data_IF_828992825047
#
_entry.id   IF_828992825047
#
_cell.length_a   1.000
_cell.length_b   1.000
_cell.length_c   1.000
_cell.angle_alpha   90.00
_cell.angle_beta   90.00
_cell.angle_gamma   90.00
#
_symmetry.space_group_name_H-M   'P 1'
#
loop_
_entity.id
_entity.type
_entity.pdbx_description
1 polymer ?
#
# COMPACT_ATOMS: atom_id res chain seq x y z
N UNK A 1 24.07 6.68 -11.35
CA UNK A 1 24.87 6.10 -12.49
C UNK A 1 24.30 6.21 -13.88
N UNK A 2 24.40 5.92 -15.30
CA UNK A 2 24.33 5.54 -16.19
C UNK A 2 24.80 4.96 -17.33
N UNK A 3 24.97 4.36 -18.19
CA UNK A 3 25.34 3.72 -19.32
C UNK A 3 26.57 4.87 -19.82
N UNK A 4 27.36 4.82 -20.02
CA UNK A 4 28.81 5.94 -20.84
C UNK A 4 28.44 6.48 -21.74
N UNK A 5 28.13 6.26 -23.12
CA UNK A 5 27.33 6.46 -24.15
C UNK A 5 25.70 7.08 -24.13
N UNK A 6 25.04 7.19 -23.26
CA UNK A 6 24.16 7.55 -22.74
C UNK A 6 23.56 9.09 -23.75
N UNK A 7 24.22 9.86 -23.44
CA UNK A 7 24.43 11.20 -24.21
C UNK A 7 24.31 11.34 -25.64
N UNK A 8 25.45 10.71 -25.66
CA UNK A 8 26.04 10.48 -27.49
C UNK A 8 25.01 9.45 -28.15
N UNK A 9 24.14 8.71 -27.52
CA UNK A 9 22.96 7.75 -28.23
C UNK A 9 21.95 8.78 -28.65
N UNK A 10 21.72 9.25 -27.37
CA UNK A 10 20.47 10.69 -27.39
C UNK A 10 20.41 11.54 -29.03
N UNK A 11 22.34 11.56 -29.24
CA UNK A 11 22.51 13.16 -30.47
C UNK A 11 22.82 12.03 -31.25
N UNK A 12 22.92 10.72 -31.14
CA UNK A 12 23.35 10.21 -32.84
C UNK A 12 22.01 10.02 -33.45
N UNK A 13 21.01 9.42 -32.43
CA UNK A 13 19.21 9.25 -33.14
C UNK A 13 18.56 10.54 -32.82
N UNK A 14 18.76 11.66 -32.66
CA UNK A 14 17.81 12.54 -32.96
C UNK A 14 17.25 12.97 -31.67
N UNK A 15 16.93 12.57 -30.48
CA UNK A 15 16.42 12.16 -28.87
C UNK A 15 17.14 13.60 -28.58
N UNK A 16 18.42 14.49 -28.80
CA UNK A 16 18.64 15.48 -28.16
C UNK A 16 19.51 15.96 -28.74
N UNK A 17 19.36 17.55 -29.14
CA UNK A 17 19.94 18.32 -29.42
C UNK A 17 20.78 19.17 -28.74
N UNK A 18 22.12 19.21 -28.16
CA UNK A 18 22.32 20.66 -27.07
C UNK A 18 22.19 21.61 -27.93
N UNK A 19 22.62 22.49 -29.05
CA UNK A 19 22.11 23.12 -29.71
C UNK A 19 21.02 24.20 -29.61
N UNK A 20 19.78 23.31 -29.67
CA UNK A 20 18.68 23.47 -29.78
C UNK A 20 17.65 23.41 -28.33
N UNK A 21 18.57 21.90 -27.39
CA UNK A 21 17.30 22.19 -26.22
C UNK A 21 18.23 22.33 -25.03
N UNK A 22 19.30 22.87 -25.09
CA UNK A 22 20.27 23.14 -24.14
C UNK A 22 20.39 22.33 -22.96
N UNK A 23 20.40 22.38 -22.21
CA UNK A 23 20.58 21.01 -20.89
C UNK A 23 20.36 19.85 -21.05
N UNK A 24 20.96 18.91 -20.59
CA UNK A 24 20.09 17.48 -21.65
C UNK A 24 19.13 17.48 -20.51
N UNK A 25 18.42 17.09 -20.90
CA UNK A 25 16.92 16.61 -20.06
C UNK A 25 16.60 15.16 -20.40
N UNK A 26 16.74 14.09 -19.58
CA UNK A 26 16.73 12.56 -19.71
C UNK A 26 15.32 11.95 -20.43
N UNK A 27 13.86 12.52 -19.40
CA UNK A 27 12.82 12.60 -19.50
C UNK A 27 12.51 12.99 -21.01
N UNK A 28 13.04 14.01 -21.13
CA UNK A 28 12.63 15.14 -22.92
C UNK A 28 13.18 13.94 -23.98
N UNK A 29 14.15 13.33 -23.79
CA UNK A 29 15.25 12.58 -24.63
C UNK A 29 14.50 11.15 -24.66
N UNK A 30 14.28 10.70 -23.59
CA UNK A 30 14.04 9.23 -23.67
C UNK A 30 12.04 8.61 -23.53
N UNK A 31 11.55 9.70 -23.33
CA UNK A 31 10.28 9.35 -22.56
C UNK A 31 9.23 10.11 -23.98
N UNK A 32 7.88 9.27 -23.93
CA UNK A 32 6.74 10.29 -24.57
C UNK A 32 6.25 11.24 -23.59
N UNK A 33 5.28 12.01 -24.72
CA UNK A 33 4.97 12.90 -24.22
C UNK A 33 3.72 12.97 -24.77
N UNK A 34 2.54 12.45 -23.71
CA UNK A 34 0.97 12.36 -24.58
C UNK A 34 -0.18 12.34 -23.58
N UNK A 35 -0.77 12.68 -23.72
CA UNK A 35 -1.82 12.58 -22.74
C UNK A 35 -2.33 11.99 -21.97
N UNK A 36 -1.77 10.56 -22.52
CA UNK A 36 -1.98 9.40 -21.65
C UNK A 36 -1.19 9.87 -19.78
N UNK A 37 -0.70 10.19 -19.84
CA UNK A 37 0.55 11.08 -18.67
C UNK A 37 -0.38 11.75 -18.01
N UNK A 38 -1.29 12.60 -18.59
CA UNK A 38 -2.10 13.82 -17.64
C UNK A 38 -3.24 13.24 -16.98
N UNK A 39 -3.32 12.05 -17.62
CA UNK A 39 -4.52 11.39 -16.21
C UNK A 39 -4.20 9.64 -15.74
N UNK A 40 -3.44 8.99 -16.37
CA UNK A 40 -2.41 8.01 -15.77
C UNK A 40 -1.63 8.00 -14.62
N UNK A 41 -0.58 9.46 -14.62
CA UNK A 41 0.94 9.59 -14.22
C UNK A 41 0.91 10.51 -13.19
N UNK A 42 0.76 11.70 -14.06
CA UNK A 42 0.53 12.85 -13.25
C UNK A 42 -0.36 13.55 -12.41
N UNK A 43 -1.19 12.70 -12.14
CA UNK A 43 -2.51 13.42 -11.09
C UNK A 43 -1.65 12.23 -9.77
N UNK A 44 -1.18 11.23 -10.28
CA UNK A 44 -0.48 10.24 -8.92
C UNK A 44 0.61 11.36 -8.45
N UNK A 45 1.73 11.60 -9.38
CA UNK A 45 3.00 12.43 -8.85
C UNK A 45 2.55 14.10 -8.40
N UNK A 46 1.51 14.80 -8.92
CA UNK A 46 1.08 15.53 -7.98
C UNK A 46 0.28 15.42 -6.81
N UNK A 47 -0.48 14.60 -6.45
CA UNK A 47 -1.07 13.98 -5.19
C UNK A 47 -0.27 13.65 -4.20
N UNK A 48 1.24 13.47 -4.82
CA UNK A 48 2.36 12.49 -3.79
C UNK A 48 2.88 13.97 -3.18
N UNK A 49 3.30 14.93 -4.02
CA UNK A 49 4.23 16.22 -4.22
C UNK A 49 3.18 16.57 -3.02
N UNK A 50 1.91 17.10 -3.52
CA UNK A 50 1.00 17.89 -2.44
C UNK A 50 1.03 16.99 -0.99
N UNK A 51 0.87 16.20 -0.98
CA UNK A 51 0.80 15.08 0.33
C UNK A 51 2.29 15.58 1.05
N UNK A 52 3.40 15.76 0.43
CA UNK A 52 4.70 15.88 1.16
C UNK A 52 5.00 16.91 1.35
N UNK A 53 4.93 18.08 0.29
CA UNK A 53 5.15 19.44 -0.07
C UNK A 53 3.53 20.31 -0.12
N UNK A 54 2.96 20.44 0.87
CA UNK A 54 2.02 20.89 0.86
C UNK A 54 1.98 22.51 0.85
N UNK A 55 3.38 23.40 0.91
CA UNK A 55 3.74 24.69 0.50
C UNK A 55 3.84 24.87 -0.73
N UNK A 56 4.15 24.04 -1.59
CA UNK A 56 4.29 23.87 -3.24
C UNK A 56 2.75 23.44 -3.91
N UNK A 57 2.33 25.14 -4.57
CA UNK A 57 0.92 25.05 -5.36
C UNK A 57 1.43 24.59 -6.42
N UNK A 58 1.28 23.42 -7.42
CA UNK A 58 1.33 22.45 -8.49
C UNK A 58 0.14 22.97 -9.64
N UNK A 59 -0.25 23.24 -10.44
CA UNK A 59 -0.96 22.56 -11.36
C UNK A 59 -1.02 21.13 -11.77
N UNK A 60 -2.09 20.58 -11.42
CA UNK A 60 -1.98 19.03 -12.40
C UNK A 60 -2.14 18.82 -13.15
N UNK A 61 -2.34 19.58 -14.47
CA UNK A 61 -2.17 19.28 -15.42
C UNK A 61 -0.92 19.43 -16.16
N UNK A 62 0.22 20.41 -15.30
CA UNK A 62 1.48 20.25 -15.65
C UNK A 62 2.76 19.13 -15.37
N UNK A 63 2.48 17.95 -15.42
CA UNK A 63 3.11 17.16 -14.92
C UNK A 63 4.33 16.41 -15.38
N UNK A 64 4.71 17.81 -16.11
CA UNK A 64 6.14 17.14 -17.00
C UNK A 64 6.96 18.29 -16.30
N UNK A 65 6.05 19.27 -15.96
CA UNK A 65 6.84 20.67 -14.85
C UNK A 65 7.41 20.52 -13.74
N UNK A 66 7.14 18.99 -13.11
CA UNK A 66 7.24 18.55 -11.74
C UNK A 66 8.65 17.90 -11.77
N UNK A 67 9.32 18.58 -10.38
CA UNK A 67 10.49 18.17 -10.15
C UNK A 67 10.65 17.16 -9.59
N UNK A 68 11.67 16.31 -9.87
CA UNK A 68 12.19 14.94 -9.77
C UNK A 68 12.00 14.70 -8.27
N UNK A 69 13.06 15.92 -7.73
CA UNK A 69 13.75 16.24 -6.38
C UNK A 69 13.02 16.86 -5.61
N UNK A 70 12.49 16.69 -4.80
CA UNK A 70 11.83 17.62 -4.01
C UNK A 70 12.16 17.38 -2.31
N UNK A 71 12.40 18.55 -1.68
CA UNK A 71 12.68 18.30 0.39
C UNK A 71 10.81 18.65 0.93
N UNK A 72 10.78 17.38 1.10
CA UNK A 72 9.61 17.55 2.16
C UNK A 72 9.22 18.52 3.00
N UNK A 73 8.18 19.39 3.42
CA UNK A 73 7.53 20.32 4.24
C UNK A 73 8.51 20.20 5.63
N UNK A 74 7.91 18.34 5.72
CA UNK A 74 8.61 17.88 7.42
C UNK A 74 8.59 16.84 7.37
N UNK A 75 9.49 16.08 8.22
CA UNK A 75 10.18 14.99 8.21
C UNK A 75 9.25 13.73 7.60
N UNK A 76 9.65 13.45 6.68
CA UNK A 76 8.93 11.90 6.18
C UNK A 76 8.72 10.62 7.24
N UNK A 77 8.03 10.22 8.05
CA UNK A 77 7.34 9.40 8.29
C UNK A 77 6.97 7.62 7.66
N UNK A 78 7.26 6.57 8.24
CA UNK A 78 6.62 5.33 8.13
C UNK A 78 5.29 5.43 7.48
N UNK A 79 4.09 6.53 8.06
CA UNK A 79 2.95 6.36 8.92
C UNK A 79 2.57 7.36 7.33
N UNK A 80 3.33 8.14 6.85
CA UNK A 80 2.97 9.14 5.64
C UNK A 80 3.23 8.41 4.23
N UNK A 81 4.18 7.53 4.42
CA UNK A 81 3.93 6.87 3.21
C UNK A 81 3.49 5.36 2.89
N UNK A 82 2.58 5.22 4.00
CA UNK A 82 1.84 4.13 3.84
C UNK A 82 0.38 4.96 2.98
N UNK A 83 0.16 6.10 3.53
CA UNK A 83 -0.64 6.80 3.72
C UNK A 83 -1.05 7.48 1.84
N UNK A 84 0.26 8.01 1.86
CA UNK A 84 0.80 8.13 0.06
C UNK A 84 0.15 6.95 -0.58
N UNK A 85 0.26 5.68 -0.05
CA UNK A 85 0.44 4.45 -0.92
C UNK A 85 -0.99 3.75 -1.04
N UNK A 86 -1.95 4.26 0.20
CA UNK A 86 -3.53 4.16 0.43
C UNK A 86 -4.47 5.10 -0.44
N UNK A 87 -3.56 6.18 -1.06
CA UNK A 87 -4.63 7.53 -1.59
C UNK A 87 -4.94 7.52 -2.78
N UNK A 88 -6.44 7.32 -3.15
CA UNK A 88 -7.65 7.11 -3.99
C UNK A 88 -7.69 8.72 -3.99
N UNK A 89 -7.65 9.98 -3.73
CA UNK A 89 -7.50 11.17 -4.01
C UNK A 89 -9.47 11.44 -2.82
N UNK A 90 -8.90 11.00 -1.98
CA UNK A 90 -9.80 11.12 -0.60
C UNK A 90 -10.72 12.30 -0.70
N UNK A 91 -11.98 11.75 -0.73
CA UNK A 91 -12.64 13.24 -0.55
C UNK A 91 -12.13 14.31 -1.86
N UNK A 92 -12.08 14.26 -2.65
CA UNK A 92 -11.97 14.76 -3.83
C UNK A 92 -13.26 14.26 -5.11
N UNK A 93 -13.23 15.15 -5.89
CA UNK A 93 -13.98 14.92 -7.15
C UNK A 93 -13.72 13.76 -7.99
N UNK A 94 -11.75 13.47 -7.86
CA UNK A 94 -11.88 12.04 -9.02
C UNK A 94 -11.39 11.48 -7.76
N UNK A 95 -12.24 11.11 -6.62
CA UNK A 95 -12.21 9.97 -5.63
C UNK A 95 -13.10 8.81 -6.20
N UNK A 96 -12.69 7.72 -6.93
CA UNK A 96 -13.50 6.65 -7.36
C UNK A 96 -14.01 5.63 -6.33
N UNK A 97 -13.57 5.50 -5.28
CA UNK A 97 -14.20 5.37 -4.14
C UNK A 97 -15.05 5.88 -2.92
N UNK A 98 -15.42 6.84 -3.54
CA UNK A 98 -16.55 8.06 -3.39
C UNK A 98 -17.73 7.72 -2.72
N UNK A 99 -19.02 8.32 -2.62
CA UNK A 99 -20.31 7.63 -2.14
C UNK A 99 -20.55 6.71 -2.89
N UNK A 100 -20.50 6.95 -4.53
CA UNK A 100 -20.56 5.76 -5.51
C UNK A 100 -19.54 5.61 -6.22
N UNK A 101 -19.43 4.16 -6.68
CA UNK A 101 -18.18 4.02 -7.16
C UNK A 101 -17.97 4.40 -8.34
N UNK A 102 -17.23 5.23 -9.04
CA UNK A 102 -16.67 5.57 -10.66
C UNK A 102 -15.46 4.62 -11.03
N UNK A 103 -16.16 3.95 -11.57
CA UNK A 103 -15.29 3.26 -12.61
C UNK A 103 -14.29 3.96 -13.74
N UNK A 104 -15.12 5.09 -13.83
CA UNK A 104 -14.81 5.64 -15.42
C UNK A 104 -13.81 6.89 -14.94
N UNK A 105 -13.49 6.93 -13.64
CA UNK A 105 -12.68 8.07 -13.57
C UNK A 105 -11.47 8.18 -13.96
N UNK A 106 -11.31 9.54 -14.71
CA UNK A 106 -9.95 9.71 -15.48
C UNK A 106 -8.52 9.32 -14.72
N UNK A 107 -8.77 10.28 -13.23
CA UNK A 107 -7.47 10.19 -12.58
C UNK A 107 -7.46 8.36 -12.18
N UNK A 108 -6.49 8.42 -12.77
CA UNK A 108 -5.80 6.64 -11.31
C UNK A 108 -5.15 6.88 -10.29
N UNK A 109 -6.03 6.55 -9.48
CA UNK A 109 -5.78 6.34 -8.18
C UNK A 109 -4.56 5.26 -7.86
N UNK A 110 -3.62 6.00 -6.89
CA UNK A 110 -2.56 4.84 -6.34
C UNK A 110 -2.54 3.89 -5.92
N UNK A 111 -3.49 3.69 -4.47
CA UNK A 111 -4.19 2.88 -4.32
C UNK A 111 -5.66 1.87 -5.70
N UNK A 112 -5.37 0.67 -6.15
CA UNK A 112 -6.24 0.20 -6.89
C UNK A 112 -6.70 -1.28 -6.36
N UNK A 113 -7.38 -1.79 -6.90
CA UNK A 113 -8.28 -2.91 -6.74
C UNK A 113 -7.49 -4.18 -6.96
N UNK A 114 -6.21 -3.86 -8.18
CA UNK A 114 -5.69 -4.47 -8.41
C UNK A 114 -4.51 -4.95 -8.34
N UNK A 115 -3.98 -4.01 -7.14
CA UNK A 115 -2.69 -3.94 -6.78
C UNK A 115 -2.50 -5.77 -5.76
N UNK A 116 -1.28 -6.36 -6.00
CA UNK A 116 -0.97 -7.97 -5.73
C UNK A 116 -0.45 -7.55 -3.97
N UNK A 117 0.27 -6.67 -3.96
CA UNK A 117 1.00 -6.33 -2.98
C UNK A 117 1.09 -4.52 -2.76
N UNK A 118 1.76 -4.22 -2.10
CA UNK A 118 1.96 -2.82 -1.48
C UNK A 118 3.07 -2.96 -0.66
N UNK A 119 4.05 -2.10 0.06
CA UNK A 119 5.51 -2.13 0.87
C UNK A 119 5.58 -0.89 0.78
N UNK A 120 6.21 -0.48 2.23
CA UNK A 120 7.09 0.11 2.41
C UNK A 120 8.29 -0.39 3.05
N UNK A 121 9.64 -0.51 2.39
CA UNK A 121 11.06 -0.74 2.96
C UNK A 121 11.50 0.39 3.72
N UNK A 122 11.91 -0.09 4.90
CA UNK A 122 13.31 1.22 6.23
C UNK A 122 13.99 0.38 6.46
N UNK A 123 14.91 1.32 6.13
CA UNK A 123 16.36 0.67 6.18
C UNK A 123 16.84 1.31 8.09
N UNK A 124 16.84 1.08 8.79
CA UNK A 124 17.08 1.88 10.15
C UNK A 124 18.89 1.50 10.75
N UNK A 125 20.40 1.94 10.03
CA UNK A 125 21.28 1.81 10.34
C UNK A 125 21.78 2.20 11.65
N UNK A 126 20.99 2.85 12.67
CA UNK A 126 21.16 2.59 14.09
C UNK A 126 20.90 1.71 14.81
N UNK A 127 20.22 0.78 14.31
CA UNK A 127 19.38 -0.76 15.18
C UNK A 127 21.04 -1.79 14.40
N UNK A 128 20.76 -2.78 14.97
CA UNK A 128 20.95 -4.26 14.36
C UNK A 128 20.67 -4.72 12.96
N UNK A 129 21.29 -5.04 12.13
CA UNK A 129 20.61 -5.66 10.63
C UNK A 129 19.75 -6.44 10.77
N UNK A 130 19.20 -7.51 11.78
CA UNK A 130 18.30 -7.97 11.93
C UNK A 130 17.30 -7.40 12.12
N UNK A 131 16.87 -6.36 12.69
CA UNK A 131 15.39 -5.56 13.19
C UNK A 131 15.74 -4.30 12.67
N UNK A 132 16.89 -3.45 12.10
CA UNK A 132 16.93 -2.59 11.51
C UNK A 132 16.85 -2.60 9.96
N UNK A 133 16.62 -3.34 9.35
CA UNK A 133 15.60 -3.12 8.07
C UNK A 133 14.35 -4.01 8.23
N UNK A 134 13.62 -3.33 8.07
CA UNK A 134 12.02 -4.18 7.40
C UNK A 134 10.99 -3.81 6.51
N UNK A 135 10.19 -4.85 5.66
CA UNK A 135 9.64 -4.63 4.87
C UNK A 135 8.17 -4.73 5.90
N UNK A 136 7.44 -3.42 5.29
CA UNK A 136 6.38 -2.72 5.89
C UNK A 136 5.41 -4.07 4.63
N UNK A 137 4.55 -4.47 5.10
CA UNK A 137 3.83 -5.30 3.45
C UNK A 137 2.01 -5.47 3.79
N UNK A 138 1.07 -5.11 2.70
CA UNK A 138 0.04 -5.46 2.73
C UNK A 138 -0.05 -5.94 1.65
N UNK A 139 -1.19 -7.15 1.57
CA UNK A 139 -1.30 -7.61 0.66
C UNK A 139 -2.96 -7.14 -0.17
N UNK A 140 -2.94 -7.10 -1.40
CA UNK A 140 -3.74 -6.25 -1.88
C UNK A 140 -3.74 -4.85 -2.29
N UNK A 141 -4.92 -4.48 -2.33
CA UNK A 141 -5.66 -3.03 -2.23
C UNK A 141 -5.02 -2.45 -1.38
N UNK A 142 -3.80 -1.62 -1.03
CA UNK A 142 -3.03 -0.91 0.12
C UNK A 142 -4.01 -0.34 0.80
N UNK A 143 -5.13 0.44 0.53
CA UNK A 143 -6.40 1.08 1.50
C UNK A 143 -7.11 0.24 1.80
N UNK A 144 -7.03 -1.34 1.27
CA UNK A 144 -7.98 -2.42 2.37
C UNK A 144 -6.98 -3.07 2.80
N UNK A 145 -5.72 -2.83 3.17
CA UNK A 145 -4.66 -3.72 3.54
C UNK A 145 -4.29 -3.22 5.11
N UNK A 146 -3.79 -4.15 5.24
CA UNK A 146 -2.82 -4.18 6.80
C UNK A 146 -1.74 -3.89 6.55
N UNK A 147 -0.63 -3.42 6.91
CA UNK A 147 1.03 -3.25 6.80
C UNK A 147 1.47 -3.83 7.62
N UNK A 148 1.87 -5.05 7.57
CA UNK A 148 2.57 -5.84 9.03
C UNK A 148 4.20 -6.00 8.82
N UNK A 149 4.82 -5.71 9.85
CA UNK A 149 6.13 -5.65 9.76
C UNK A 149 7.07 -6.91 9.53
N UNK A 150 7.40 -7.20 8.74
CA UNK A 150 8.15 -8.09 8.61
C UNK A 150 10.01 -7.68 8.49
N UNK A 151 10.51 -8.73 9.39
CA UNK A 151 12.21 -8.08 9.77
C UNK A 151 12.90 -8.94 9.18
N UNK A 152 14.16 -8.66 8.08
CA UNK A 152 15.11 -9.33 7.77
C UNK A 152 16.28 -9.69 8.15
N UNK A 153 16.12 -10.24 9.51
CA UNK A 153 16.25 -11.13 10.65
C UNK A 153 15.42 -12.38 11.14
N UNK A 154 13.87 -12.36 10.19
CA UNK A 154 13.42 -13.51 10.13
C UNK A 154 13.66 -14.58 9.35
N UNK A 155 13.79 -16.04 9.87
CA UNK A 155 14.24 -16.75 9.48
C UNK A 155 13.54 -17.63 8.51
N UNK A 156 12.11 -17.66 8.72
CA UNK A 156 11.18 -17.77 7.40
C UNK A 156 9.64 -17.22 7.62
N UNK A 157 8.92 -17.18 6.29
CA UNK A 157 7.64 -16.70 6.80
C UNK A 157 6.81 -17.96 6.63
N UNK A 158 5.77 -17.63 7.14
CA UNK A 158 4.87 -19.12 7.36
C UNK A 158 4.36 -19.68 5.66
N UNK A 159 4.03 -20.80 5.42
CA UNK A 159 4.08 -21.54 4.30
C UNK A 159 3.08 -21.07 3.25
N UNK A 160 2.18 -20.64 4.00
CA UNK A 160 0.91 -19.99 3.65
C UNK A 160 1.12 -18.29 2.56
N UNK A 161 2.25 -18.07 2.71
CA UNK A 161 3.23 -17.17 1.54
C UNK A 161 3.62 -17.54 0.68
N UNK A 162 3.80 -19.16 0.09
CA UNK A 162 4.09 -19.22 -1.16
C UNK A 162 3.54 -19.58 -2.04
N UNK A 163 2.29 -20.13 -1.67
CA UNK A 163 1.18 -20.39 -2.06
C UNK A 163 0.18 -19.36 -3.20
N UNK A 164 0.70 -19.76 -4.45
CA UNK A 164 0.16 -18.30 -5.68
C UNK A 164 -0.72 -19.11 -6.49
N UNK A 165 -1.31 -19.50 -6.17
CA UNK A 165 -2.37 -20.01 -7.59
C UNK A 165 -3.48 -19.27 -8.49
N UNK A 166 -3.99 -19.51 -9.34
CA UNK A 166 -4.95 -18.36 -9.97
C UNK A 166 -6.49 -18.49 -9.11
N UNK A 167 -6.80 -19.84 -8.87
CA UNK A 167 -7.80 -20.14 -8.85
C UNK A 167 -7.88 -19.37 -7.18
N UNK A 168 -9.40 -19.05 -6.61
CA UNK A 168 -9.27 -18.64 -5.00
C UNK A 168 -9.57 -19.99 -3.93
N UNK A 169 -8.38 -19.47 -2.72
CA UNK A 169 -8.38 -20.47 -1.66
C UNK A 169 -8.39 -20.28 -0.56
N UNK A 170 -8.80 -20.80 0.25
CA UNK A 170 -8.62 -20.76 1.91
C UNK A 170 -7.18 -20.68 2.49
N UNK A 171 -6.64 -21.26 1.29
CA UNK A 171 -4.87 -21.60 2.19
C UNK A 171 -3.82 -20.40 2.05
N UNK A 172 -3.97 -19.76 0.78
CA UNK A 172 -3.06 -18.72 0.85
C UNK A 172 -3.20 -17.41 1.60
N UNK A 173 -2.35 -16.54 1.75
CA UNK A 173 -2.25 -15.73 2.44
C UNK A 173 -3.00 -14.69 1.73
N UNK A 174 -2.57 -14.80 -0.06
CA UNK A 174 -2.91 -13.47 -0.65
C UNK A 174 -4.14 -14.02 -1.15
N UNK A 175 -4.53 -14.61 -0.96
CA UNK A 175 -6.25 -15.11 -1.04
C UNK A 175 -7.07 -14.45 0.16
N UNK A 176 -6.97 -14.73 1.25
CA UNK A 176 -7.27 -15.09 2.58
C UNK A 176 -7.99 -12.87 2.53
N UNK A 177 -6.54 -11.77 2.12
CA UNK A 177 -6.81 -10.56 1.89
C UNK A 177 -7.56 -10.25 0.77
N UNK A 178 -7.21 -10.91 -0.12
CA UNK A 178 -8.42 -11.11 -1.59
C UNK A 178 -9.39 -11.09 -1.32
N UNK A 179 -10.57 -12.38 -0.65
CA UNK A 179 -11.28 -12.14 -0.35
C UNK A 179 -12.11 -11.14 0.50
N UNK A 180 -11.16 -10.33 1.64
CA UNK A 180 -12.07 -9.75 2.15
C UNK A 180 -12.02 -8.59 1.45
N UNK A 181 -11.01 -7.91 1.00
CA UNK A 181 -11.28 -6.66 -0.08
C UNK A 181 -12.46 -7.25 -1.55
N UNK A 182 -12.36 -8.08 -1.94
CA UNK A 182 -13.61 -8.32 -2.63
C UNK A 182 -14.88 -7.76 -2.19
N UNK A 183 -15.38 -8.88 -0.80
CA UNK A 183 -16.41 -8.45 -0.18
C UNK A 183 -16.72 -7.19 -0.09
N UNK A 184 -15.73 -6.13 0.35
CA UNK A 184 -15.78 -5.23 0.77
C UNK A 184 -16.07 -4.08 -0.67
N UNK A 185 -15.85 -4.11 -1.65
CA UNK A 185 -16.00 -3.42 -2.73
C UNK A 185 -17.81 -3.84 -3.17
N UNK A 186 -18.19 -4.91 -2.80
CA UNK A 186 -19.59 -4.83 -2.87
C UNK A 186 -20.61 -3.81 -2.35
N UNK A 187 -19.82 -3.45 -1.11
CA UNK A 187 -20.25 -1.90 -0.73
C UNK A 187 -19.52 -1.20 -0.02
N UNK A 188 -18.91 -0.40 -0.46
CA UNK A 188 -17.37 -0.24 -0.51
C UNK A 188 -17.72 1.06 0.41
N UNK A 189 -18.41 1.77 0.61
CA UNK A 189 -18.78 2.72 1.58
C UNK A 189 -19.63 3.17 2.58
N UNK A 190 -20.06 1.46 3.15
CA UNK A 190 -20.49 0.65 4.40
C UNK A 190 -19.80 -0.05 4.57
N UNK A 191 -18.63 -0.97 4.01
CA UNK A 191 -17.77 -1.87 5.08
C UNK A 191 -16.50 -1.22 4.29
N UNK A 192 -15.66 -0.67 4.12
CA UNK A 192 -14.43 -0.03 3.99
C UNK A 192 -14.02 0.46 5.51
N UNK A 193 -15.02 1.17 5.66
CA UNK A 193 -14.84 2.15 7.04
C UNK A 193 -14.46 1.22 8.31
N UNK A 194 -15.00 -0.08 8.12
CA UNK A 194 -15.04 -1.11 9.36
C UNK A 194 -13.34 -1.43 8.95
N UNK A 195 -13.72 -2.06 7.92
CA UNK A 195 -12.23 -3.09 7.81
C UNK A 195 -10.57 -1.88 8.11
N UNK A 196 -10.91 -0.56 7.55
CA UNK A 196 -9.95 0.39 7.42
C UNK A 196 -9.47 0.69 8.93
N UNK A 197 -10.66 1.11 10.19
CA UNK A 197 -10.52 1.21 11.53
C UNK A 197 -9.92 -0.42 12.12
N UNK A 198 -10.38 -1.40 12.24
CA UNK A 198 -9.69 -2.30 12.30
C UNK A 198 -8.29 -2.52 12.15
N UNK A 199 -7.90 -2.74 10.96
CA UNK A 199 -6.24 -2.30 10.63
C UNK A 199 -5.31 -1.22 10.98
N UNK A 200 -6.43 0.04 11.40
CA UNK A 200 -5.61 0.98 12.05
C UNK A 200 -5.20 1.14 13.21
N UNK A 201 -6.05 0.22 14.26
CA UNK A 201 -6.18 -0.13 15.25
C UNK A 201 -4.91 -1.21 15.83
N UNK A 202 -5.29 -1.83 15.14
CA UNK A 202 -3.83 -2.75 14.61
C UNK A 202 -2.63 -2.27 14.54
N UNK A 203 -2.37 -1.75 13.27
CA UNK A 203 -1.30 -0.81 13.13
C UNK A 203 -0.59 -0.21 14.12
N UNK A 204 -1.22 0.67 14.85
CA UNK A 204 -0.86 1.34 16.01
C UNK A 204 -0.78 0.21 17.25
N UNK A 205 -0.98 -0.41 17.30
CA UNK A 205 -1.19 -1.18 18.39
C UNK A 205 0.55 -2.17 18.14
N UNK A 206 0.24 -2.90 16.87
CA UNK A 206 1.38 -3.39 16.27
C UNK A 206 3.00 -2.19 16.71
N UNK A 207 2.67 -1.08 16.08
CA UNK A 207 3.94 0.13 16.41
C UNK A 207 3.91 0.13 17.52
N UNK A 208 3.43 0.19 18.81
CA UNK A 208 4.07 0.04 20.18
C UNK A 208 4.69 -0.93 20.71
N UNK A 209 3.98 -1.96 20.28
CA UNK A 209 4.85 -3.45 20.49
C UNK A 209 6.04 -4.14 20.25
N UNK A 210 6.47 -3.05 18.55
CA UNK A 210 7.20 -3.09 18.03
C UNK A 210 8.76 -2.13 18.56
N UNK A 211 8.41 -1.27 19.13
CA UNK A 211 9.30 -0.26 19.49
C UNK A 211 9.99 -1.24 20.85
N UNK A 212 8.94 -1.81 21.90
CA UNK A 212 8.66 -2.66 23.15
C UNK A 212 9.97 -3.55 22.84
N UNK A 213 9.41 -4.55 21.69
CA UNK A 213 10.33 -5.38 21.12
C UNK A 213 11.78 -5.23 20.79
N UNK A 214 12.03 -4.20 20.06
CA UNK A 214 13.18 -3.95 19.51
C UNK A 214 14.03 -3.15 20.52
N UNK A 215 13.64 -2.49 21.77
CA UNK A 215 14.19 -1.73 22.70
C UNK A 215 14.93 -2.64 23.84
N UNK A 216 13.89 -4.43 23.72
CA UNK A 216 14.61 -5.59 24.56
C UNK A 216 15.49 -6.37 23.80
N UNK A 217 15.28 -6.88 22.45
CA UNK A 217 16.01 -6.93 21.23
C UNK A 217 17.78 -6.42 21.46
N UNK A 218 17.88 -5.20 21.91
CA UNK A 218 19.29 -4.64 21.48
C UNK A 218 19.59 -4.64 23.02
N UNK A 219 19.11 -4.92 24.21
CA UNK A 219 19.83 -5.54 25.41
C UNK A 219 20.42 -7.08 25.18
N UNK A 220 19.43 -8.09 24.56
CA UNK A 220 19.53 -9.32 24.54
C UNK A 220 20.38 -9.90 23.56
N UNK A 221 20.54 -9.50 22.34
CA UNK A 221 21.30 -9.79 21.38
C UNK A 221 22.78 -9.86 21.93
N UNK A 222 23.38 -8.56 22.68
CA UNK A 222 24.67 -8.72 22.85
C UNK A 222 25.18 -9.77 24.36
N UNK A 223 24.23 -10.11 24.65
CA UNK A 223 24.28 -11.27 25.92
C UNK A 223 24.24 -12.43 25.45
N UNK A 224 23.25 -12.65 24.66
CA UNK A 224 22.31 -14.36 24.01
C UNK A 224 22.14 -14.19 22.49
N UNK A 225 22.61 -13.99 21.44
CA UNK A 225 22.15 -13.60 20.32
C UNK A 225 21.16 -14.90 20.09
N UNK A 226 21.17 -16.32 20.14
CA UNK A 226 20.59 -17.35 20.08
C UNK A 226 19.31 -16.41 21.00
N UNK A 227 19.27 -16.14 21.92
CA UNK A 227 17.86 -16.16 22.50
C UNK A 227 17.12 -14.80 21.83
N UNK A 228 17.93 -13.88 21.50
CA UNK A 228 17.31 -12.81 20.71
C UNK A 228 16.95 -12.85 19.29
N UNK A 229 17.27 -13.85 18.65
CA UNK A 229 16.57 -14.66 17.33
C UNK A 229 15.42 -15.25 17.41
N UNK A 230 15.28 -16.13 18.73
CA UNK A 230 14.00 -16.68 18.95
C UNK A 230 13.40 -15.85 19.22
N UNK A 231 13.50 -14.39 20.00
CA UNK A 231 12.52 -13.34 20.53
C UNK A 231 12.26 -12.66 18.91
N UNK A 232 12.79 -12.63 18.17
CA UNK A 232 12.54 -11.61 16.79
C UNK A 232 11.81 -12.83 16.15
N UNK A 233 11.75 -13.99 15.65
CA UNK A 233 11.31 -15.02 14.89
C UNK A 233 9.43 -14.98 15.73
N UNK A 234 9.71 -15.25 16.82
CA UNK A 234 8.18 -15.71 17.86
C UNK A 234 7.49 -13.74 17.58
N UNK A 235 8.07 -12.96 17.67
CA UNK A 235 7.23 -11.66 17.79
C UNK A 235 6.79 -11.49 16.27
N UNK A 236 7.70 -12.02 15.45
CA UNK A 236 7.24 -11.66 13.84
C UNK A 236 6.37 -12.41 13.35
N UNK A 237 6.43 -14.05 13.35
CA UNK A 237 5.54 -14.56 13.37
C UNK A 237 4.32 -15.05 14.17
N UNK A 238 4.28 -14.56 15.53
CA UNK A 238 3.41 -13.82 15.99
C UNK A 238 2.48 -12.60 15.31
N UNK A 239 2.86 -11.54 14.82
CA UNK A 239 2.52 -10.63 14.59
C UNK A 239 1.85 -10.64 13.35
N UNK A 240 2.37 -11.21 12.69
CA UNK A 240 1.77 -11.97 10.82
C UNK A 240 0.61 -13.30 11.27
N UNK A 241 0.52 -14.20 12.36
CA UNK A 241 -0.62 -14.30 12.25
C UNK A 241 -2.34 -13.87 12.94
N UNK A 242 -1.41 -13.06 13.66
CA UNK A 242 -2.67 -11.92 14.45
C UNK A 242 -3.48 -11.47 13.37
N UNK A 243 -2.10 -10.46 12.33
CA UNK A 243 -3.05 -9.85 11.38
C UNK A 243 -3.60 -10.80 10.15
N UNK A 244 -3.44 -12.12 9.66
CA UNK A 244 -4.07 -13.18 9.11
C UNK A 244 -5.45 -13.19 9.86
N UNK A 245 -5.54 -13.61 11.52
CA UNK A 245 -6.47 -14.18 11.82
C UNK A 245 -7.81 -13.00 12.08
N UNK A 246 -7.20 -11.73 12.08
CA UNK A 246 -7.89 -10.32 12.08
C UNK A 246 -8.79 -10.22 10.66
N UNK A 247 -8.05 -10.37 9.48
CA UNK A 247 -8.32 -10.37 7.99
C UNK A 247 -10.37 -11.28 7.92
N UNK A 248 -9.07 -12.66 8.76
CA UNK A 248 -10.50 -13.77 8.33
C UNK A 248 -11.17 -13.37 9.24
N UNK A 249 -11.62 -12.93 10.69
CA UNK A 249 -12.48 -12.55 11.35
C UNK A 249 -13.26 -11.45 10.92
N UNK A 250 -12.51 -10.64 9.88
CA UNK A 250 -13.22 -9.28 9.44
C UNK A 250 -14.20 -9.45 8.06
N UNK A 251 -13.51 -10.67 7.42
CA UNK A 251 -14.13 -11.33 6.34
C UNK A 251 -15.43 -12.17 6.58
N UNK A 252 -16.08 -12.65 8.08
CA UNK A 252 -16.91 -13.08 8.61
C UNK A 252 -17.74 -12.38 9.43
N UNK A 253 -17.30 -11.37 9.73
CA UNK A 253 -18.21 -10.23 10.37
C UNK A 253 -18.87 -9.21 8.71
N UNK A 254 -17.99 -9.21 7.90
CA UNK A 254 -18.80 -8.53 7.13
C UNK A 254 -19.44 -9.06 6.06
N UNK A 255 -18.89 -10.46 5.87
CA UNK A 255 -20.08 -11.76 5.80
C UNK A 255 -21.67 -11.49 6.04
N UNK A 256 -21.65 -11.64 7.82
CA UNK A 256 -22.78 -11.22 8.03
C UNK A 256 -23.57 -10.10 7.63
N UNK A 257 -23.05 -9.28 7.79
CA UNK A 257 -23.97 -8.19 7.67
C UNK A 257 -24.01 -7.96 6.14
N UNK A 258 -23.87 -8.57 4.98
CA UNK A 258 -24.24 -8.60 3.64
C UNK A 258 -25.48 -9.67 3.52
N UNK A 259 -25.07 -10.45 4.63
CA UNK A 259 -26.28 -11.37 4.44
C UNK A 259 -27.40 -11.12 5.34
N UNK A 260 -27.35 -9.76 6.12
CA UNK A 260 -28.50 -9.03 6.71
C UNK A 260 -28.84 -8.68 5.87
N UNK A 261 -28.13 -7.47 4.73
CA UNK A 261 -28.66 -6.39 3.80
C UNK A 261 -29.41 -7.16 3.24
N UNK A 262 -28.93 -8.33 2.39
CA UNK A 262 -29.52 -9.22 1.24
C UNK A 262 -31.03 -9.43 1.75
N UNK A 263 -31.11 -9.81 3.27
CA UNK A 263 -32.21 -10.42 3.57
C UNK A 263 -33.19 -9.38 3.64
N UNK A 264 -32.92 -8.03 3.84
CA UNK A 264 -33.44 -7.01 3.96
C UNK A 264 -34.53 -6.55 2.85
N UNK A 265 -33.25 -6.67 1.78
CA UNK A 265 -32.90 -6.11 0.68
C UNK A 265 -34.33 -6.94 -0.18
N UNK A 266 -34.41 -8.54 0.14
CA UNK A 266 -35.23 -9.42 -0.87
C UNK A 266 -36.08 -9.74 0.24
N UNK A 267 -37.00 -9.11 0.87
CA UNK A 267 -38.50 -9.31 1.89
C UNK A 267 -39.54 -10.04 1.55
N UNK A 268 -39.31 -11.49 1.95
CA UNK A 268 -40.63 -12.32 1.64
C UNK A 268 -41.31 -12.50 2.97
N UNK A 269 -42.58 -11.83 2.49
CA UNK A 269 -43.76 -11.64 3.23
C UNK A 269 -44.09 -13.38 3.54
N UNK A 270 -44.13 -13.41 5.38
CA UNK A 270 -44.77 -14.99 5.51
C UNK A 270 -45.81 -14.43 5.62
N UNK A 271 -46.40 -15.63 4.24
CA UNK A 271 -48.13 -15.58 4.23
C UNK A 271 -48.62 -16.21 5.74
N UNK A 272 -49.37 -15.35 6.52
CA UNK A 272 -49.90 -15.96 8.04
C UNK A 272 -50.75 -17.16 7.49
N UNK A 273 -51.02 -18.42 6.66
CA UNK A 273 -52.30 -18.97 6.28
C UNK A 273 -51.20 -20.61 6.62
N UNK A 274 -49.90 -20.27 7.38
CA UNK A 274 -49.23 -21.93 7.62
C UNK A 274 -48.86 -21.89 9.11
N UNK A 275 -49.28 -21.17 10.02
CA UNK A 275 -49.05 -21.33 11.81
C UNK A 275 -50.71 -21.77 11.77
#
# INVERSE_FOLDING_TARGET
MGSKNLIEFAIEHGFYNPKKDGAFNFSKAYTRDDGRDRVYNDPRVWQIQAMLTPSLKQNPEEGRTYPVYLKPDQKVTLENMKQVLRNHYDGTAHDPYGKVLNGDEQWRPISVFRTYESHVMQVRPWLPKEIGSVIYLGWGMADLSCYVPYYQGLDSVPANHGIGTKDADDESIYWAYRKLQTLVMTDYVKLAPIVKKAYSEFEAKTAKEQKAFEDEYVKVVKKDPKKADKMLNDWNLRVIKDAEALTRDLTNQLFTIRTHDIQEGIYFMNNKSKD
#
